data_IF_029979760647
#
_entry.id   IF_029979760647
#
_cell.length_a   1.000
_cell.length_b   1.000
_cell.length_c   1.000
_cell.angle_alpha   90.00
_cell.angle_beta   90.00
_cell.angle_gamma   90.00
#
_symmetry.space_group_name_H-M   'P 1'
#
loop_
_entity.id
_entity.type
_entity.pdbx_description
1 polymer ?
#
# COMPACT_ATOMS: atom_id res chain seq x y z
N UNK A 1 10.05 10.20 44.02
CA UNK A 1 10.63 9.50 42.45
C UNK A 1 10.35 7.87 42.08
N UNK A 2 9.93 7.53 41.40
CA UNK A 2 9.42 6.25 41.06
C UNK A 2 10.73 5.77 40.57
N UNK A 3 11.21 4.88 40.81
CA UNK A 3 12.36 3.95 39.92
C UNK A 3 11.75 3.29 38.92
N UNK A 4 12.28 3.88 37.83
CA UNK A 4 11.97 2.83 36.66
C UNK A 4 12.50 1.89 36.65
N UNK A 5 12.21 0.77 36.24
CA UNK A 5 13.11 -0.81 36.47
C UNK A 5 13.39 -1.20 34.96
N UNK A 6 14.53 -1.39 35.04
CA UNK A 6 15.21 -1.72 33.81
C UNK A 6 14.87 -2.54 32.54
N UNK A 7 14.23 -1.65 31.48
CA UNK A 7 13.79 -2.57 30.56
C UNK A 7 15.18 -3.55 30.13
N UNK A 8 14.66 -4.96 30.73
CA UNK A 8 15.12 -6.19 30.20
C UNK A 8 15.64 -6.32 28.57
N UNK A 9 16.77 -6.71 28.15
CA UNK A 9 17.05 -7.33 27.40
C UNK A 9 15.50 -7.56 26.26
N UNK A 10 15.24 -8.77 26.96
CA UNK A 10 14.06 -9.30 26.19
C UNK A 10 13.25 -8.63 26.04
N UNK A 11 12.57 -7.90 27.21
CA UNK A 11 11.42 -7.10 26.50
C UNK A 11 12.00 -5.71 25.32
N UNK A 12 13.29 -5.22 25.83
CA UNK A 12 13.55 -4.71 24.31
C UNK A 12 13.15 -5.35 23.30
N UNK A 13 13.73 -6.91 23.03
CA UNK A 13 13.28 -7.57 21.77
C UNK A 13 12.10 -7.51 21.45
N UNK A 14 11.24 -7.88 22.36
CA UNK A 14 9.80 -7.83 22.21
C UNK A 14 8.90 -6.84 22.26
N UNK A 15 9.38 -5.36 22.16
CA UNK A 15 8.89 -4.45 22.01
C UNK A 15 9.00 -4.29 20.45
N UNK A 16 10.76 -4.41 20.19
CA UNK A 16 10.87 -4.20 18.70
C UNK A 16 10.68 -4.56 18.00
N UNK A 17 10.40 -6.51 18.09
CA UNK A 17 9.43 -7.18 17.54
C UNK A 17 8.17 -6.74 17.28
N UNK A 18 7.52 -6.20 18.50
CA UNK A 18 6.25 -5.79 17.87
C UNK A 18 6.15 -4.43 17.46
N UNK A 19 6.65 -3.70 17.22
CA UNK A 19 6.85 -2.23 16.77
C UNK A 19 7.39 -3.03 15.29
N UNK A 20 8.27 -3.65 14.73
CA UNK A 20 8.77 -3.63 13.82
C UNK A 20 7.19 -4.22 12.83
N UNK A 21 6.58 -5.59 13.38
CA UNK A 21 5.78 -5.79 12.95
C UNK A 21 4.30 -4.82 12.90
N UNK A 22 4.32 -3.87 13.48
CA UNK A 22 3.10 -2.89 13.60
C UNK A 22 3.69 -1.83 12.14
N UNK A 23 4.53 -2.07 12.30
CA UNK A 23 5.00 -0.75 10.84
C UNK A 23 4.88 -1.93 9.25
N UNK A 24 4.97 -3.30 9.48
CA UNK A 24 4.66 -3.70 8.39
C UNK A 24 3.26 -3.92 7.87
N UNK A 25 2.47 -3.19 9.01
CA UNK A 25 0.92 -3.59 8.33
C UNK A 25 0.64 -1.83 7.94
N UNK A 26 1.69 -1.12 8.68
CA UNK A 26 0.94 0.62 8.05
C UNK A 26 1.32 1.16 6.46
N UNK A 27 2.40 0.59 5.90
CA UNK A 27 2.54 0.65 4.67
C UNK A 27 1.25 0.40 3.84
N UNK A 28 0.80 -0.68 4.11
CA UNK A 28 -0.26 -1.03 3.38
C UNK A 28 -1.94 0.15 3.59
N UNK A 29 -2.15 0.29 4.68
CA UNK A 29 -3.37 0.70 5.57
C UNK A 29 -2.64 2.43 4.50
N UNK A 30 -1.42 2.96 4.84
CA UNK A 30 -1.26 4.15 4.02
C UNK A 30 -1.49 4.27 2.56
N UNK A 31 -0.96 3.27 2.30
CA UNK A 31 -1.04 3.14 0.63
C UNK A 31 -2.99 3.19 -0.04
N UNK A 32 -3.53 2.37 1.01
CA UNK A 32 -4.91 1.88 0.63
C UNK A 32 -5.74 3.14 1.04
N UNK A 33 -5.25 4.31 1.85
CA UNK A 33 -5.62 5.71 2.07
C UNK A 33 -5.33 6.33 1.15
N UNK A 34 -3.71 6.52 0.35
CA UNK A 34 -4.06 7.44 -0.66
C UNK A 34 -4.73 7.11 -2.36
N UNK A 35 -5.11 5.62 -2.42
CA UNK A 35 -5.80 5.59 -3.40
C UNK A 35 -6.99 5.62 -3.41
N UNK A 36 -7.79 5.13 -2.08
CA UNK A 36 -9.17 6.12 -1.35
C UNK A 36 -9.33 7.37 -1.74
N UNK A 37 -8.56 8.69 -1.82
CA UNK A 37 -8.20 9.53 -1.96
C UNK A 37 -8.45 10.03 -3.14
N UNK A 38 -7.31 9.99 -4.08
CA UNK A 38 -7.30 9.65 -5.57
C UNK A 38 -8.84 9.36 -6.27
N UNK A 39 -8.98 7.97 -5.51
CA UNK A 39 -10.33 7.49 -6.39
C UNK A 39 -11.53 8.19 -5.72
N UNK A 40 -11.62 8.94 -4.70
CA UNK A 40 -12.93 9.66 -4.37
C UNK A 40 -12.36 11.14 -5.05
N UNK A 41 -11.15 11.77 -5.46
CA UNK A 41 -11.16 12.87 -6.05
C UNK A 41 -11.51 12.93 -7.33
N UNK A 42 -11.11 11.68 -7.43
CA UNK A 42 -11.55 11.62 -9.40
C UNK A 42 -13.03 11.00 -9.40
N UNK A 43 -13.79 10.28 -8.64
CA UNK A 43 -15.18 10.50 -8.24
C UNK A 43 -15.75 12.10 -8.12
N UNK A 44 -15.90 12.77 -7.35
CA UNK A 44 -16.09 14.13 -7.53
C UNK A 44 -15.69 14.70 -8.26
N UNK A 45 -14.73 15.06 -8.92
CA UNK A 45 -14.28 15.64 -10.23
C UNK A 45 -15.81 15.33 -11.24
N UNK A 46 -16.11 13.70 -11.59
CA UNK A 46 -16.81 13.34 -12.23
C UNK A 46 -18.03 13.26 -12.09
N UNK A 47 -18.69 14.11 -10.76
CA UNK A 47 -19.86 14.33 -10.98
C UNK A 47 -20.41 15.91 -11.65
N UNK A 48 -19.06 16.58 -12.07
CA UNK A 48 -19.17 18.28 -12.52
C UNK A 48 -19.71 17.62 -14.16
N UNK A 49 -19.45 16.24 -15.11
CA UNK A 49 -19.62 16.00 -16.21
C UNK A 49 -19.70 14.37 -16.32
N UNK A 50 -20.72 14.00 -15.62
CA UNK A 50 -20.96 12.65 -15.59
C UNK A 50 -20.94 11.35 -17.05
N UNK A 51 -20.21 10.66 -16.69
CA UNK A 51 -20.53 9.68 -17.86
C UNK A 51 -20.36 8.37 -16.98
N UNK A 52 -20.72 7.10 -18.08
CA UNK A 52 -20.53 5.79 -17.45
C UNK A 52 -19.03 5.11 -16.43
N UNK A 53 -17.88 6.60 -16.96
CA UNK A 53 -16.79 5.95 -16.64
C UNK A 53 -16.66 6.47 -14.92
N UNK A 54 -17.76 7.38 -14.90
CA UNK A 54 -17.53 7.89 -13.31
C UNK A 54 -17.95 6.69 -12.30
N UNK A 55 -18.48 5.58 -12.71
CA UNK A 55 -18.81 4.37 -11.99
C UNK A 55 -17.55 4.22 -11.69
N UNK A 56 -16.36 3.92 -11.88
CA UNK A 56 -15.19 3.14 -12.40
C UNK A 56 -14.35 3.55 -10.83
N UNK A 57 -14.62 4.49 -10.65
CA UNK A 57 -13.51 5.15 -9.08
C UNK A 57 -14.69 4.77 -7.89
N UNK A 58 -15.82 4.83 -8.21
CA UNK A 58 -16.88 4.43 -7.34
C UNK A 58 -16.58 2.93 -6.95
N UNK A 59 -16.55 2.31 -8.02
CA UNK A 59 -16.29 0.68 -7.48
C UNK A 59 -14.84 0.65 -6.56
N UNK A 60 -13.86 1.03 -7.01
CA UNK A 60 -12.63 1.24 -6.35
C UNK A 60 -12.53 1.81 -4.82
N UNK A 61 -13.82 2.61 -4.87
CA UNK A 61 -14.13 3.26 -3.40
C UNK A 61 -14.18 1.57 -2.57
N UNK A 62 -15.14 1.66 -3.03
CA UNK A 62 -15.82 -0.13 -2.32
C UNK A 62 -14.84 -0.97 -1.96
N UNK A 63 -13.76 -1.08 -3.25
CA UNK A 63 -12.59 -2.53 -2.96
C UNK A 63 -11.80 -1.77 -2.00
N UNK A 64 -11.75 -0.42 -1.72
CA UNK A 64 -10.51 0.65 -0.86
C UNK A 64 -11.29 0.24 0.56
N UNK A 65 -12.54 0.68 0.83
CA UNK A 65 -13.02 0.11 1.59
C UNK A 65 -13.02 -1.42 2.34
N UNK A 66 -13.06 -2.47 1.36
CA UNK A 66 -13.19 -3.69 1.90
C UNK A 66 -11.84 -4.41 2.50
N UNK A 67 -11.09 -3.58 1.70
CA UNK A 67 -9.48 -3.70 2.12
C UNK A 67 -9.27 -2.80 3.09
N UNK A 68 -9.95 -1.95 3.73
CA UNK A 68 -9.33 -1.26 5.22
C UNK A 68 -10.18 -2.21 6.10
N UNK A 69 -11.28 -2.76 5.82
CA UNK A 69 -11.93 -3.49 6.73
C UNK A 69 -11.23 -5.13 7.35
N UNK A 70 -10.84 -5.80 5.78
CA UNK A 70 -9.46 -6.75 6.12
C UNK A 70 -8.28 -6.23 6.66
N UNK A 71 -7.69 -5.63 6.72
CA UNK A 71 -6.76 -4.96 7.09
C UNK A 71 -7.04 -4.71 8.44
N UNK A 72 -8.14 -3.84 9.16
CA UNK A 72 -8.48 -3.87 10.43
C UNK A 72 -8.43 -5.24 11.20
N UNK A 73 -9.41 -5.65 10.58
CA UNK A 73 -9.94 -7.34 11.19
C UNK A 73 -8.55 -8.04 11.32
N UNK A 74 -7.34 -8.15 10.45
CA UNK A 74 -5.97 -9.03 10.21
C UNK A 74 -4.91 -8.22 11.14
N UNK A 75 -5.34 -7.19 11.30
CA UNK A 75 -4.85 -6.43 12.72
C UNK A 75 -4.82 -6.79 14.27
N UNK A 76 -6.46 -7.48 14.02
CA UNK A 76 -6.63 -7.49 15.64
C UNK A 76 -6.33 -9.48 15.64
N UNK A 77 -6.36 -10.15 14.66
CA UNK A 77 -6.76 -11.37 14.54
C UNK A 77 -5.10 -11.50 13.54
N UNK A 78 -4.11 -12.04 14.02
CA UNK A 78 -2.87 -12.37 13.25
C UNK A 78 -2.79 -13.37 12.51
N UNK A 79 -3.40 -13.09 10.76
CA UNK A 79 -3.34 -14.08 10.25
C UNK A 79 -2.46 -13.44 9.21
N UNK A 80 -1.72 -14.33 8.47
CA UNK A 80 -0.46 -13.55 7.54
C UNK A 80 -0.68 -13.52 6.18
N UNK A 81 -2.35 -13.97 5.94
CA UNK A 81 -3.10 -14.17 4.68
C UNK A 81 -3.48 -12.71 3.91
N UNK A 82 -3.01 -12.17 3.38
CA UNK A 82 -3.83 -10.75 2.69
C UNK A 82 -4.83 -10.73 1.26
N UNK A 83 -5.72 -11.88 1.26
CA UNK A 83 -6.02 -12.27 0.39
C UNK A 83 -6.83 -10.99 -0.58
N UNK A 84 -7.94 -10.26 -0.02
CA UNK A 84 -8.63 -9.20 -0.69
C UNK A 84 -7.59 -7.94 -0.77
N UNK A 85 -7.11 -7.67 -0.45
CA UNK A 85 -5.78 -6.88 -0.14
C UNK A 85 -5.10 -6.76 -1.45
N UNK A 86 -4.89 -7.96 -1.59
CA UNK A 86 -3.90 -8.45 -3.02
C UNK A 86 -4.86 -8.51 -4.29
N UNK A 87 -5.80 -8.92 -3.89
CA UNK A 87 -7.29 -8.77 -5.52
C UNK A 87 -7.35 -7.40 -5.41
N UNK A 88 -7.92 -6.66 -4.62
CA UNK A 88 -7.70 -5.35 -4.86
C UNK A 88 -6.59 -4.55 -5.27
N UNK A 89 -5.90 -4.64 -5.09
CA UNK A 89 -4.62 -3.77 -5.83
C UNK A 89 -3.99 -4.53 -6.84
N UNK A 90 -4.55 -5.54 -7.56
CA UNK A 90 -4.51 -5.88 -8.70
C UNK A 90 -5.89 -5.54 -9.79
N UNK A 91 -6.94 -4.99 -8.85
CA UNK A 91 -7.94 -4.81 -9.45
C UNK A 91 -7.81 -3.36 -9.79
N UNK A 92 -7.02 -2.44 -9.00
CA UNK A 92 -6.43 -0.94 -9.24
C UNK A 92 -5.82 -1.08 -10.07
N UNK A 93 -4.58 -1.97 -10.30
CA UNK A 93 -3.42 -1.88 -11.40
C UNK A 93 -4.19 -2.15 -12.66
N UNK A 94 -4.77 -3.15 -12.30
CA UNK A 94 -5.90 -3.22 -13.98
C UNK A 94 -6.69 -2.03 -14.39
N UNK A 95 -7.34 -1.37 -13.75
CA UNK A 95 -7.65 -0.26 -13.84
C UNK A 95 -6.80 0.90 -14.30
N UNK A 96 -5.75 1.55 -13.55
CA UNK A 96 -4.49 2.04 -14.15
C UNK A 96 -4.30 1.60 -15.37
N UNK A 97 -3.96 0.71 -16.04
CA UNK A 97 -3.78 0.32 -17.17
C UNK A 97 -4.53 0.30 -18.21
N UNK A 98 -5.86 0.14 -18.12
CA UNK A 98 -7.38 0.13 -19.03
C UNK A 98 -7.01 1.43 -19.23
N UNK A 99 -6.85 2.43 -18.17
CA UNK A 99 -7.17 4.19 -17.80
C UNK A 99 -5.40 4.06 -19.28
N UNK A 100 -4.50 4.33 -19.20
CA UNK A 100 -3.72 4.42 -20.06
C UNK A 100 -3.85 4.23 -21.32
N UNK A 101 -3.90 2.77 -21.57
CA UNK A 101 -4.74 2.18 -22.81
C UNK A 101 -5.47 3.18 -23.65
N UNK A 102 -6.95 3.34 -22.83
CA UNK A 102 -7.76 4.42 -22.86
C UNK A 102 -7.34 5.85 -23.21
N UNK A 103 -6.45 6.27 -23.08
CA UNK A 103 -6.08 7.57 -22.76
C UNK A 103 -5.22 7.67 -24.48
N UNK A 104 -4.65 6.39 -24.48
CA UNK A 104 -3.38 6.44 -25.90
C UNK A 104 -4.15 6.30 -26.76
N UNK A 105 -5.28 5.64 -27.25
CA UNK A 105 -6.47 5.44 -28.07
C UNK A 105 -7.32 6.69 -28.15
N UNK A 106 -6.88 7.78 -27.46
CA UNK A 106 -8.29 8.90 -27.49
C UNK A 106 -9.50 9.09 -26.58
N UNK A 107 -9.61 7.93 -26.14
CA UNK A 107 -10.55 8.00 -24.92
C UNK A 107 -10.77 8.48 -23.81
N UNK A 108 -10.07 9.87 -23.60
CA UNK A 108 -9.67 10.29 -22.61
C UNK A 108 -11.43 11.49 -22.01
N UNK A 109 -11.75 11.69 -23.23
CA UNK A 109 -13.20 12.71 -22.98
C UNK A 109 -14.26 11.91 -22.20
N UNK A 110 -14.34 10.44 -22.28
CA UNK A 110 -14.93 9.35 -22.16
C UNK A 110 -14.74 9.06 -20.46
N UNK A 111 -13.85 8.59 -20.16
CA UNK A 111 -12.91 7.99 -19.13
C UNK A 111 -12.37 9.20 -17.65
N UNK A 112 -12.37 10.50 -18.27
CA UNK A 112 -11.68 12.00 -17.53
C UNK A 112 -12.46 13.03 -18.12
N UNK A 113 -13.85 12.94 -18.17
CA UNK A 113 -14.59 14.34 -18.91
C UNK A 113 -14.26 15.38 -18.43
N UNK A 114 -13.69 15.65 -17.25
CA UNK A 114 -13.23 17.14 -16.38
C UNK A 114 -12.18 17.53 -16.88
N UNK A 115 -11.14 16.54 -18.17
CA UNK A 115 -9.90 17.10 -17.85
C UNK A 115 -9.95 17.33 -19.81
N UNK A 116 -9.36 18.67 -19.97
CA UNK A 116 -8.76 18.62 -21.46
C UNK A 116 -7.68 17.93 -21.87
N UNK A 117 -7.39 18.30 -23.17
CA UNK A 117 -6.55 17.25 -24.44
C UNK A 117 -4.97 17.74 -24.03
N UNK A 118 -4.95 18.99 -23.26
CA UNK A 118 -3.77 19.25 -22.85
C UNK A 118 -2.85 19.01 -21.38
N UNK A 119 -4.14 18.49 -20.74
CA UNK A 119 -3.63 17.52 -19.12
C UNK A 119 -3.38 16.41 -19.60
N UNK A 120 -3.39 15.92 -20.91
CA UNK A 120 -3.50 14.34 -21.22
C UNK A 120 -1.78 13.47 -20.67
N UNK A 121 -0.59 14.84 -20.75
CA UNK A 121 0.28 13.99 -20.45
C UNK A 121 0.74 13.67 -18.59
N UNK A 122 -0.10 14.71 -18.00
CA UNK A 122 -0.81 14.56 -16.68
C UNK A 122 -1.03 13.21 -15.99
N UNK A 123 -2.38 13.19 -16.63
CA UNK A 123 -3.30 11.98 -16.70
C UNK A 123 -2.13 10.79 -16.69
N UNK A 124 -1.42 10.68 -17.93
CA UNK A 124 -0.69 9.32 -18.13
C UNK A 124 0.47 9.18 -17.00
N UNK A 125 1.19 10.48 -16.59
CA UNK A 125 1.86 10.13 -15.47
C UNK A 125 1.46 10.10 -14.26
N UNK A 126 0.08 10.16 -13.80
CA UNK A 126 -0.09 9.76 -12.69
C UNK A 126 -1.05 8.56 -12.60
N UNK A 127 -1.53 7.81 -13.81
CA UNK A 127 -1.80 6.77 -13.97
C UNK A 127 -0.82 5.70 -13.97
N UNK A 128 0.36 5.89 -14.58
CA UNK A 128 1.34 4.94 -14.56
C UNK A 128 2.17 5.09 -13.13
N UNK A 129 2.40 6.37 -11.71
CA UNK A 129 2.58 6.10 -10.49
C UNK A 129 1.42 5.17 -10.02
N UNK A 130 0.80 5.45 -9.97
CA UNK A 130 -0.64 4.70 -9.43
C UNK A 130 0.02 3.18 -9.69
N UNK A 131 0.11 2.56 -11.21
CA UNK A 131 0.64 1.82 -11.80
C UNK A 131 1.85 0.41 -10.88
N UNK A 132 2.91 1.39 -10.46
CA UNK A 132 4.02 1.40 -9.91
C UNK A 132 3.97 1.30 -8.70
N UNK A 133 2.99 1.87 -8.22
CA UNK A 133 2.74 2.13 -6.64
C UNK A 133 2.10 0.57 -6.16
N UNK A 134 0.99 0.22 -6.88
CA UNK A 134 0.19 -1.11 -6.97
C UNK A 134 1.67 -2.12 -7.13
N UNK A 135 1.86 -2.55 -7.81
CA UNK A 135 3.32 -2.81 -8.38
C UNK A 135 4.22 -3.23 -6.85
N UNK A 136 4.87 -1.84 -5.99
CA UNK A 136 5.54 -1.72 -5.14
C UNK A 136 4.74 -2.37 -4.33
N UNK A 137 3.72 -2.29 -4.04
CA UNK A 137 3.13 -3.02 -2.64
C UNK A 137 3.10 -4.23 -2.66
N UNK A 138 2.43 -5.03 -3.88
CA UNK A 138 2.69 -6.38 -4.52
C UNK A 138 3.72 -7.41 -3.68
N UNK A 139 4.52 -6.36 -4.54
CA UNK A 139 6.13 -6.79 -4.67
C UNK A 139 6.45 -7.02 -3.02
N UNK A 140 5.85 -5.72 -2.23
CA UNK A 140 6.32 -6.04 -0.72
C UNK A 140 5.40 -7.38 0.44
N UNK A 141 4.18 -6.96 -0.37
CA UNK A 141 3.32 -8.04 0.27
C UNK A 141 3.61 -9.72 -0.57
N UNK A 142 4.28 -10.20 -1.35
CA UNK A 142 5.19 -11.31 -1.90
C UNK A 142 6.16 -11.54 -0.74
N UNK A 143 7.13 -10.82 -0.43
CA UNK A 143 8.36 -11.08 0.34
C UNK A 143 8.01 -11.15 1.75
N UNK A 144 7.04 -10.59 2.20
CA UNK A 144 5.80 -10.43 3.44
C UNK A 144 5.71 -12.36 3.82
N UNK A 145 5.37 -12.73 2.55
CA UNK A 145 4.67 -14.11 2.79
C UNK A 145 5.00 -15.05 2.72
N UNK A 146 6.75 -14.88 1.86
CA UNK A 146 7.59 -16.14 1.92
C UNK A 146 8.53 -15.77 3.05
N UNK A 147 8.36 -15.06 4.01
CA UNK A 147 9.69 -14.92 5.21
C UNK A 147 10.93 -14.64 4.41
N UNK A 148 11.06 -13.87 3.36
CA UNK A 148 12.12 -13.58 2.57
C UNK A 148 12.34 -12.04 2.73
N UNK A 149 11.96 -11.76 3.75
CA UNK A 149 12.23 -10.28 3.70
C UNK A 149 13.45 -9.88 4.34
N UNK A 150 14.08 -9.17 4.15
CA UNK A 150 15.35 -8.73 4.33
C UNK A 150 15.50 -8.24 6.35
N UNK A 151 14.72 -8.40 7.01
CA UNK A 151 14.19 -8.72 8.30
C UNK A 151 14.78 -10.00 9.05
N UNK A 152 14.25 -11.33 8.53
CA UNK A 152 14.65 -12.29 8.85
C UNK A 152 16.24 -12.65 9.32
N UNK A 153 17.07 -12.11 7.94
CA UNK A 153 18.19 -12.05 7.92
C UNK A 153 18.92 -10.75 9.30
N UNK A 154 18.29 -9.72 9.28
CA UNK A 154 18.32 -8.87 10.02
C UNK A 154 18.21 -9.81 11.82
N UNK A 155 16.96 -10.37 11.79
CA UNK A 155 16.62 -11.35 13.17
C UNK A 155 17.73 -12.74 13.42
N UNK A 156 18.07 -13.22 12.62
CA UNK A 156 18.93 -14.11 12.58
C UNK A 156 20.41 -13.67 13.12
N UNK A 157 21.22 -12.73 12.24
CA UNK A 157 22.31 -11.83 12.71
C UNK A 157 22.30 -11.31 14.19
N UNK A 158 20.67 -10.58 14.52
CA UNK A 158 21.12 -10.65 16.09
C UNK A 158 21.23 -11.99 16.99
N UNK A 159 20.40 -13.15 16.63
CA UNK A 159 20.27 -14.42 17.25
C UNK A 159 21.73 -14.61 17.66
N UNK A 160 22.11 -15.07 16.14
CA UNK A 160 23.42 -15.72 15.93
C UNK A 160 24.59 -14.70 16.72
N UNK A 161 24.89 -13.18 16.66
CA UNK A 161 25.87 -12.76 17.34
C UNK A 161 25.50 -11.98 18.69
N UNK A 162 24.60 -12.50 19.36
CA UNK A 162 24.23 -12.39 20.76
C UNK A 162 25.26 -10.59 21.15
N UNK A 163 24.82 -10.17 20.68
CA UNK A 163 24.86 -8.69 21.52
C UNK A 163 26.46 -8.25 21.72
N UNK A 164 27.15 -8.44 20.70
CA UNK A 164 28.58 -7.79 20.54
C UNK A 164 28.61 -7.20 19.30
N UNK A 165 28.33 -6.16 18.96
CA UNK A 165 28.96 -4.91 17.72
C UNK A 165 30.84 -4.53 18.77
N UNK A 166 31.39 -5.44 18.31
CA UNK A 166 32.73 -5.04 18.16
C UNK A 166 33.26 -4.90 16.87
N UNK A 167 33.78 -3.85 16.19
CA UNK A 167 34.59 -3.23 15.37
C UNK A 167 33.23 -3.93 13.95
N UNK A 168 33.23 -2.67 13.49
CA UNK A 168 34.21 -1.82 12.72
C UNK A 168 33.88 0.06 12.33
N UNK A 169 34.48 0.42 13.44
CA UNK A 169 34.85 1.90 12.93
C UNK A 169 36.15 1.94 12.65
N UNK A 170 36.30 2.13 11.04
CA UNK A 170 37.20 3.32 9.88
C UNK A 170 37.07 3.43 8.90
#
# INVERSE_FOLDING_TARGET
MTKRKPVTQAAKKEYANKSMRFNRFLLFRYMTAIFFFVNLYWTLLSLSQWTWAGLIPIALLIVDGLILIEQTQKYWQQSNRLLVTKIGYWLQFGVNLIAIFGILIGQQATLIPFMNQSGRGILLALFSVGMMACLFIQRKAWLIEHDRDKYFTYLTTFETQGGTVNGFRK
#
